data_IF_844857606234
#
_entry.id   IF_844857606234
#
_cell.length_a   1.000
_cell.length_b   1.000
_cell.length_c   1.000
_cell.angle_alpha   90.00
_cell.angle_beta   90.00
_cell.angle_gamma   90.00
#
_symmetry.space_group_name_H-M   'P 1'
#
loop_
_entity.id
_entity.type
_entity.pdbx_description
1 polymer ?
#
# COMPACT_ATOMS: atom_id res chain seq x y z
N UNK A 1 5.13 15.60 -1.24
CA UNK A 1 5.15 13.96 -2.25
C UNK A 1 4.31 14.67 -3.22
N UNK A 2 4.51 15.94 -3.95
CA UNK A 2 4.41 16.01 -5.18
C UNK A 2 5.37 17.00 -5.91
N UNK A 3 6.79 15.83 -5.39
CA UNK A 3 8.04 16.20 -5.53
C UNK A 3 8.89 15.90 -7.39
N UNK A 4 7.87 16.22 -8.32
CA UNK A 4 7.90 16.07 -9.37
C UNK A 4 8.86 16.88 -10.34
N UNK A 5 10.21 17.15 -10.41
CA UNK A 5 11.30 17.61 -10.95
C UNK A 5 11.34 17.72 -12.76
N UNK A 6 11.49 18.53 -13.08
CA UNK A 6 11.73 19.06 -14.20
C UNK A 6 11.95 18.17 -15.31
N UNK A 7 12.90 16.71 -14.90
CA UNK A 7 13.35 15.61 -15.74
C UNK A 7 12.05 14.78 -15.45
N UNK A 8 11.25 14.76 -14.55
CA UNK A 8 10.45 14.06 -14.87
C UNK A 8 9.39 14.23 -15.49
N UNK A 9 8.45 15.45 -15.39
CA UNK A 9 8.09 16.13 -16.76
C UNK A 9 8.14 16.04 -18.50
N UNK A 10 10.06 16.05 -18.33
CA UNK A 10 10.39 16.06 -19.49
C UNK A 10 10.12 14.44 -19.99
N UNK A 11 10.32 13.43 -19.24
CA UNK A 11 9.97 11.98 -19.48
C UNK A 11 8.78 11.84 -19.70
N UNK A 12 8.11 12.22 -18.88
CA UNK A 12 6.53 11.89 -19.29
C UNK A 12 6.23 12.60 -20.40
N UNK A 13 6.67 13.74 -20.61
CA UNK A 13 6.63 14.59 -21.81
C UNK A 13 6.65 13.25 -23.25
N UNK A 14 7.93 12.98 -23.09
CA UNK A 14 8.82 12.21 -24.21
C UNK A 14 7.85 10.74 -24.36
N UNK A 15 7.45 10.04 -23.45
CA UNK A 15 6.33 8.94 -23.09
C UNK A 15 5.20 9.47 -23.88
N UNK A 16 4.53 10.62 -23.63
CA UNK A 16 3.25 10.72 -23.65
C UNK A 16 3.85 11.03 -25.62
N UNK A 17 4.44 11.93 -26.20
CA UNK A 17 4.47 12.29 -27.39
C UNK A 17 4.72 10.77 -28.26
N UNK A 18 5.46 10.07 -27.51
CA UNK A 18 5.46 8.53 -28.26
C UNK A 18 3.98 7.66 -28.07
N UNK A 19 3.44 7.82 -27.32
CA UNK A 19 1.98 6.78 -27.18
C UNK A 19 1.10 7.67 -27.41
N UNK A 20 0.96 9.21 -27.20
CA UNK A 20 -0.22 9.89 -28.09
C UNK A 20 0.04 10.26 -29.47
N UNK A 21 1.13 10.38 -29.33
CA UNK A 21 1.66 11.38 -31.07
C UNK A 21 1.61 12.58 -30.81
N UNK A 22 2.92 13.01 -31.53
CA UNK A 22 3.22 14.51 -31.42
C UNK A 22 1.79 15.78 -31.25
N UNK A 23 1.09 15.20 -32.52
CA UNK A 23 -0.18 16.22 -32.55
C UNK A 23 -1.40 15.76 -31.56
N UNK A 24 -1.13 14.98 -31.01
CA UNK A 24 -2.41 14.67 -30.27
C UNK A 24 -2.08 15.37 -28.67
N UNK A 25 -1.18 15.01 -28.40
CA UNK A 25 -0.72 16.00 -27.05
C UNK A 25 -0.82 17.62 -27.13
N UNK A 26 -0.46 18.34 -28.30
CA UNK A 26 -0.89 19.81 -27.51
C UNK A 26 -2.28 19.83 -27.73
N UNK A 27 -2.90 18.59 -28.49
CA UNK A 27 -4.79 19.34 -28.49
C UNK A 27 -5.36 18.58 -27.19
N UNK A 28 -4.85 17.21 -26.42
CA UNK A 28 -5.16 17.00 -25.03
C UNK A 28 -5.05 18.14 -24.07
N UNK A 29 -3.54 18.73 -24.38
CA UNK A 29 -3.12 19.79 -23.50
C UNK A 29 -3.78 21.13 -23.26
N UNK A 30 -4.58 21.15 -24.39
CA UNK A 30 -5.08 22.43 -24.75
C UNK A 30 -6.60 22.44 -24.16
N UNK A 31 -7.38 21.08 -24.22
CA UNK A 31 -8.47 20.51 -23.81
C UNK A 31 -8.43 21.01 -22.19
N UNK A 32 -7.44 20.21 -21.94
CA UNK A 32 -7.30 20.28 -20.28
C UNK A 32 -7.46 21.43 -19.54
N UNK A 33 -6.17 22.68 -20.38
CA UNK A 33 -5.73 23.80 -19.82
C UNK A 33 -6.81 24.72 -19.98
N UNK A 34 -7.38 24.37 -20.75
CA UNK A 34 -8.81 25.45 -21.46
C UNK A 34 -10.12 25.17 -20.17
N UNK A 35 -9.99 23.65 -19.33
CA UNK A 35 -10.85 23.31 -18.50
C UNK A 35 -10.28 23.76 -16.94
N UNK A 36 -8.84 23.77 -16.96
CA UNK A 36 -8.02 24.17 -15.40
C UNK A 36 -8.72 25.56 -15.57
N UNK A 37 -8.09 26.33 -16.70
CA UNK A 37 -8.21 27.92 -16.50
C UNK A 37 -9.59 28.17 -16.65
N UNK A 38 -10.98 27.83 -16.78
CA UNK A 38 -12.19 27.77 -16.18
C UNK A 38 -12.31 28.08 -14.91
N UNK A 39 -11.80 26.92 -14.68
CA UNK A 39 -12.12 26.61 -13.13
C UNK A 39 -11.24 27.23 -12.29
N UNK A 40 -9.91 27.76 -12.53
CA UNK A 40 -9.26 28.71 -12.22
C UNK A 40 -9.97 30.29 -12.49
N UNK A 41 -10.69 30.52 -13.14
CA UNK A 41 -11.79 32.02 -13.60
C UNK A 41 -12.43 31.87 -12.45
N UNK A 42 -13.38 30.59 -12.19
CA UNK A 42 -14.36 30.48 -11.40
C UNK A 42 -14.39 30.16 -10.09
N UNK A 43 -13.13 29.90 -9.85
CA UNK A 43 -13.01 30.65 -8.46
C UNK A 43 -11.72 31.76 -7.88
N UNK A 44 -11.57 32.50 -9.30
CA UNK A 44 -11.10 33.79 -9.21
C UNK A 44 -12.57 34.81 -9.00
N UNK A 45 -13.22 34.69 -9.91
CA UNK A 45 -14.85 35.39 -9.76
C UNK A 45 -14.95 35.06 -8.18
N UNK A 46 -15.50 33.68 -7.93
CA UNK A 46 -16.14 33.62 -6.62
C UNK A 46 -15.11 33.96 -5.02
N UNK A 47 -13.92 33.94 -5.53
CA UNK A 47 -12.93 34.95 -4.63
C UNK A 47 -13.37 36.01 -4.47
N UNK A 48 -13.45 36.86 -5.61
CA UNK A 48 -13.79 38.17 -5.71
C UNK A 48 -14.37 39.14 -5.22
N UNK A 49 -15.86 37.81 -5.68
CA UNK A 49 -17.69 38.29 -5.02
C UNK A 49 -16.93 37.72 -3.26
N UNK A 50 -16.63 36.78 -2.73
CA UNK A 50 -16.45 36.82 -1.40
C UNK A 50 -15.39 37.41 -0.89
N UNK A 51 -14.20 38.25 -1.37
CA UNK A 51 -13.16 39.58 -0.80
C UNK A 51 -14.28 40.20 -0.40
N UNK A 52 -15.35 40.89 -1.93
CA UNK A 52 -16.46 42.18 -1.71
C UNK A 52 -17.31 41.98 -0.13
N UNK A 53 -17.52 40.59 0.44
CA UNK A 53 -18.25 40.23 1.19
C UNK A 53 -17.95 40.12 2.52
N UNK A 54 -16.80 39.38 2.37
CA UNK A 54 -16.01 38.47 3.39
C UNK A 54 -14.63 39.48 4.42
N UNK A 55 -15.35 40.24 4.90
CA UNK A 55 -14.71 41.23 6.24
C UNK A 55 -15.59 40.43 7.47
N UNK A 56 -14.16 39.60 7.73
CA UNK A 56 -14.06 38.83 8.75
C UNK A 56 -15.02 37.32 8.91
N UNK A 57 -15.96 36.69 8.12
CA UNK A 57 -16.75 35.53 8.71
C UNK A 57 -16.60 34.22 7.65
N UNK A 58 -16.52 34.14 6.72
CA UNK A 58 -16.60 33.31 5.75
C UNK A 58 -15.79 31.74 5.63
N UNK A 59 -14.16 32.00 6.67
CA UNK A 59 -13.46 31.32 6.49
C UNK A 59 -13.63 30.47 7.77
N UNK A 60 -14.02 31.37 8.94
CA UNK A 60 -14.77 30.48 10.15
C UNK A 60 -16.19 29.85 10.49
N UNK A 61 -16.63 30.24 9.35
CA UNK A 61 -18.23 28.99 9.44
C UNK A 61 -17.65 27.98 8.37
N UNK A 62 -16.89 28.27 7.47
CA UNK A 62 -16.60 26.41 6.88
C UNK A 62 -15.91 26.08 7.79
N UNK A 63 -15.00 26.21 8.40
CA UNK A 63 -14.30 26.27 9.30
C UNK A 63 -14.97 25.28 10.55
N UNK A 64 -16.09 26.06 10.97
CA UNK A 64 -16.77 25.09 12.29
C UNK A 64 -17.51 24.25 11.77
N UNK A 65 -18.40 24.20 10.32
CA UNK A 65 -19.11 23.39 9.92
C UNK A 65 -18.01 21.91 9.98
N UNK A 66 -17.18 21.74 9.15
CA UNK A 66 -16.20 20.92 8.87
C UNK A 66 -15.85 20.80 10.49
N UNK A 67 -15.53 20.88 11.70
CA UNK A 67 -15.79 21.02 12.69
C UNK A 67 -16.58 20.04 13.44
N UNK A 68 -17.76 20.62 13.26
CA UNK A 68 -18.98 19.98 13.59
C UNK A 68 -19.34 18.90 13.10
N UNK A 69 -19.16 18.76 12.03
CA UNK A 69 -19.32 17.13 11.13
C UNK A 69 -18.15 16.29 11.58
N UNK A 70 -16.74 16.59 11.55
CA UNK A 70 -16.01 15.68 12.43
C UNK A 70 -16.46 15.40 13.80
N UNK A 71 -16.62 16.17 14.88
CA UNK A 71 -17.19 16.13 15.78
C UNK A 71 -18.36 14.90 15.62
N UNK A 72 -19.63 14.99 14.94
CA UNK A 72 -20.69 14.01 15.23
C UNK A 72 -20.30 13.07 14.53
N UNK A 73 -19.55 12.89 13.44
CA UNK A 73 -19.43 11.44 12.86
C UNK A 73 -17.92 10.61 14.14
N UNK A 74 -17.25 11.59 14.65
CA UNK A 74 -16.45 10.79 15.98
C UNK A 74 -17.77 10.69 16.83
N UNK A 75 -18.37 11.06 17.61
CA UNK A 75 -19.46 10.96 18.89
C UNK A 75 -20.23 9.53 17.54
N UNK A 76 -20.80 9.79 16.85
CA UNK A 76 -21.09 8.44 15.53
C UNK A 76 -20.54 6.96 15.96
N UNK A 77 -18.97 6.96 15.64
CA UNK A 77 -18.22 6.06 15.49
C UNK A 77 -17.51 5.51 16.91
N UNK A 78 -17.56 6.64 17.80
CA UNK A 78 -17.59 6.48 19.45
C UNK A 78 -18.65 5.90 19.71
N UNK A 79 -20.12 5.48 19.62
CA UNK A 79 -20.90 5.22 19.86
C UNK A 79 -21.59 3.90 19.27
N UNK A 80 -21.13 3.46 18.02
CA UNK A 80 -20.98 2.00 17.11
C UNK A 80 -19.78 1.28 17.66
N UNK A 81 -19.17 1.34 18.21
CA UNK A 81 -17.77 0.81 18.65
C UNK A 81 -17.80 0.88 20.18
N UNK A 82 -19.19 1.30 20.89
CA UNK A 82 -18.98 1.01 22.58
C UNK A 82 -20.16 0.52 22.38
N UNK A 83 -21.17 -0.19 21.32
CA UNK A 83 -21.66 -0.80 21.33
C UNK A 83 -21.53 -2.04 21.18
N UNK A 84 -21.18 -2.09 19.61
CA UNK A 84 -19.63 -3.33 19.17
C UNK A 84 -19.25 -4.24 20.11
N UNK A 85 -18.47 -3.43 21.14
CA UNK A 85 -17.62 -4.21 22.26
C UNK A 85 -18.67 -4.25 23.28
N UNK A 86 -19.76 -3.83 23.53
CA UNK A 86 -20.55 -4.16 24.42
C UNK A 86 -21.46 -5.76 24.30
N UNK A 87 -21.78 -6.09 22.50
CA UNK A 87 -22.29 -6.87 22.47
C UNK A 87 -21.27 -8.05 22.08
N UNK A 88 -20.12 -8.23 21.97
CA UNK A 88 -18.58 -8.94 22.37
C UNK A 88 -18.23 -8.95 23.54
N UNK A 89 -18.48 -8.27 24.78
CA UNK A 89 -18.48 -8.53 26.03
C UNK A 89 -19.47 -9.88 26.47
N UNK A 90 -20.83 -9.26 25.90
CA UNK A 90 -22.23 -10.32 26.15
C UNK A 90 -21.65 -11.71 26.07
N UNK A 91 -21.26 -11.50 24.59
CA UNK A 91 -20.83 -13.11 23.72
C UNK A 91 -20.31 -13.99 24.65
N UNK A 92 -18.46 -12.85 24.70
CA UNK A 92 -17.46 -13.69 24.91
C UNK A 92 -18.04 -14.05 26.93
N UNK A 93 -19.00 -12.95 26.93
CA UNK A 93 -19.14 -13.82 28.78
C UNK A 93 -19.71 -15.37 28.80
N UNK A 94 -21.10 -15.43 27.79
CA UNK A 94 -21.96 -16.28 27.07
C UNK A 94 -20.63 -17.22 27.12
N UNK A 95 -19.90 -16.94 26.32
CA UNK A 95 -18.86 -18.36 25.72
C UNK A 95 -17.76 -18.89 26.87
N UNK A 96 -17.34 -18.23 27.67
CA UNK A 96 -16.94 -18.39 28.97
C UNK A 96 -17.66 -19.34 29.74
N UNK A 97 -19.24 -19.05 30.13
CA UNK A 97 -19.62 -19.43 30.94
C UNK A 97 -19.99 -21.60 30.39
N UNK A 98 -20.37 -21.18 29.41
CA UNK A 98 -20.76 -22.44 28.43
C UNK A 98 -19.78 -23.59 27.84
N UNK A 99 -18.13 -22.80 28.62
CA UNK A 99 -17.09 -23.48 28.46
C UNK A 99 -16.52 -23.81 29.13
N UNK A 100 -16.72 -23.44 30.59
CA UNK A 100 -16.78 -23.46 31.83
C UNK A 100 -17.54 -24.51 32.75
N UNK A 101 -18.96 -24.30 32.06
CA UNK A 101 -19.99 -25.49 31.50
C UNK A 101 -19.53 -27.13 31.10
N UNK A 102 -19.05 -26.67 30.10
CA UNK A 102 -18.80 -28.00 29.39
C UNK A 102 -17.35 -28.61 30.11
N UNK A 103 -16.49 -27.07 30.92
CA UNK A 103 -15.07 -28.32 31.44
C UNK A 103 -15.10 -28.82 32.45
N UNK A 104 -16.75 -28.59 33.34
CA UNK A 104 -16.20 -29.41 34.44
C UNK A 104 -17.02 -30.88 34.10
N UNK A 105 -17.77 -31.50 33.33
CA UNK A 105 -17.74 -32.79 33.21
C UNK A 105 -16.59 -33.60 32.09
N UNK A 106 -15.88 -32.65 31.43
CA UNK A 106 -15.10 -33.23 30.95
C UNK A 106 -13.42 -33.54 31.70
N UNK A 107 -13.41 -32.54 32.79
CA UNK A 107 -12.71 -32.95 33.79
C UNK A 107 -12.88 -33.77 35.02
N UNK A 108 -14.08 -34.02 34.78
CA UNK A 108 -14.67 -35.12 35.58
C UNK A 108 -14.37 -36.39 35.14
N UNK A 109 -14.52 -36.81 33.52
CA UNK A 109 -14.42 -37.63 32.72
C UNK A 109 -12.86 -38.09 32.24
N UNK A 110 -11.84 -37.33 32.69
CA UNK A 110 -10.92 -37.35 32.41
C UNK A 110 -9.87 -37.27 33.77
N UNK A 111 -10.44 -37.06 34.90
CA UNK A 111 -10.53 -38.17 36.06
C UNK A 111 -11.02 -39.29 35.88
N UNK A 112 -11.86 -39.53 35.67
CA UNK A 112 -12.35 -41.30 35.50
C UNK A 112 -11.66 -42.06 34.58
N UNK A 113 -11.35 -41.09 33.29
CA UNK A 113 -10.42 -42.08 32.33
C UNK A 113 -9.16 -42.57 33.28
N UNK A 114 -8.18 -41.32 33.59
CA UNK A 114 -6.85 -41.87 33.86
C UNK A 114 -6.80 -42.78 35.18
N UNK A 115 -7.78 -43.22 35.57
CA UNK A 115 -7.61 -45.28 36.47
C UNK A 115 -7.21 -45.76 35.27
N UNK A 116 -7.01 -45.81 34.40
CA UNK A 116 -5.83 -47.51 33.19
C UNK A 116 -6.32 -47.01 31.94
N UNK A 117 -5.04 -46.88 31.77
CA UNK A 117 -4.13 -47.20 30.73
C UNK A 117 -2.44 -46.76 30.36
N UNK A 118 -1.75 -47.49 30.90
CA UNK A 118 -0.45 -47.22 30.67
C UNK A 118 0.14 -47.75 28.98
N UNK A 119 -0.44 -46.65 28.40
CA UNK A 119 0.24 -46.67 26.98
C UNK A 119 1.50 -45.79 26.46
N UNK A 120 2.65 -47.06 27.07
CA UNK A 120 4.13 -46.53 26.63
C UNK A 120 4.41 -46.29 25.58
N UNK A 121 4.99 -45.10 25.30
CA UNK A 121 5.68 -44.65 23.78
C UNK A 121 6.56 -46.25 23.62
N UNK A 122 6.24 -46.51 22.09
CA UNK A 122 7.50 -47.82 21.62
C UNK A 122 7.28 -47.51 20.22
N UNK A 123 9.03 -47.94 19.68
CA UNK A 123 9.20 -47.95 18.07
C UNK A 123 8.65 -48.42 17.36
N UNK A 124 8.40 -47.95 16.21
CA UNK A 124 8.31 -47.79 15.02
C UNK A 124 9.51 -48.73 14.28
N UNK A 125 9.25 -49.86 13.58
CA UNK A 125 10.30 -50.31 12.25
C UNK A 125 9.46 -50.34 10.66
N UNK A 126 10.36 -50.00 9.91
CA UNK A 126 10.31 -49.33 8.24
C UNK A 126 10.47 -51.30 7.91
N UNK A 127 9.71 -51.72 6.69
CA UNK A 127 10.47 -52.26 5.66
C UNK A 127 9.46 -52.18 4.87
N UNK A 128 9.84 -51.70 2.99
CA UNK A 128 11.30 -51.77 2.34
C UNK A 128 11.64 -52.48 1.54
N UNK A 129 10.68 -52.27 0.39
CA UNK A 129 11.17 -52.93 -0.98
C UNK A 129 9.79 -52.55 -1.69
N UNK A 130 9.46 -52.76 -3.14
CA UNK A 130 11.09 -52.02 -3.92
C UNK A 130 10.38 -52.02 -5.73
N UNK A 131 10.71 -51.21 -6.67
CA UNK A 131 11.50 -50.01 -6.81
C UNK A 131 10.84 -49.63 -8.29
N UNK A 132 11.08 -48.43 -8.16
CA UNK A 132 11.54 -47.42 -9.91
C UNK A 132 10.78 -46.27 -9.68
N UNK A 133 11.71 -45.01 -10.49
CA UNK A 133 13.41 -44.81 -10.53
C UNK A 133 13.20 -43.18 -10.33
N UNK A 134 14.64 -42.53 -10.18
CA UNK A 134 14.71 -41.10 -10.44
C UNK A 134 13.88 -40.02 -9.59
N UNK A 135 14.79 -40.10 -8.12
CA UNK A 135 15.36 -38.98 -7.53
C UNK A 135 15.30 -37.16 -7.94
N UNK A 136 14.80 -36.81 -7.29
CA UNK A 136 14.80 -35.65 -6.72
C UNK A 136 16.10 -35.54 -5.46
N UNK A 137 16.68 -33.79 -5.99
CA UNK A 137 16.87 -33.20 -4.48
C UNK A 137 15.93 -31.44 -5.27
N UNK A 138 16.28 -30.90 -4.27
CA UNK A 138 15.83 -29.27 -4.27
C UNK A 138 16.84 -28.36 -4.18
N UNK A 139 16.58 -27.08 -3.73
CA UNK A 139 17.39 -25.95 -3.18
C UNK A 139 19.15 -25.43 -3.61
N UNK A 140 19.43 -24.45 -3.56
CA UNK A 140 18.81 -23.30 -2.62
C UNK A 140 18.65 -22.62 -3.80
N UNK A 141 18.03 -21.58 -2.81
CA UNK A 141 17.48 -20.05 -3.31
C UNK A 141 19.22 -19.20 -3.92
N UNK A 142 19.46 -18.44 -5.13
CA UNK A 142 20.13 -17.28 -5.42
C UNK A 142 20.00 -16.19 -4.94
N UNK A 143 20.98 -15.66 -4.05
CA UNK A 143 20.76 -14.03 -3.60
C UNK A 143 20.69 -13.46 -4.71
N UNK A 144 20.28 -12.12 -4.06
CA UNK A 144 20.92 -10.80 -5.08
C UNK A 144 21.60 -10.47 -4.45
N UNK A 145 22.24 -9.63 -5.09
CA UNK A 145 23.57 -8.42 -5.27
C UNK A 145 24.81 -9.08 -5.38
N UNK A 146 24.99 -9.64 -6.07
CA UNK A 146 26.62 -9.96 -6.74
C UNK A 146 27.01 -9.39 -8.17
N UNK A 147 27.18 -7.80 -8.78
CA UNK A 147 28.25 -7.67 -9.22
C UNK A 147 29.16 -7.85 -10.44
N UNK A 148 28.13 -7.74 -11.41
CA UNK A 148 28.89 -7.69 -12.76
C UNK A 148 29.39 -6.31 -12.94
N UNK A 149 30.73 -5.77 -12.10
CA UNK A 149 30.81 -4.67 -12.13
C UNK A 149 32.51 -4.10 -13.02
N UNK A 150 32.62 -5.43 -13.07
CA UNK A 150 34.29 -5.28 -13.71
C UNK A 150 33.96 -6.72 -15.37
N UNK A 151 33.78 -6.60 -16.32
CA UNK A 151 34.15 -7.04 -17.65
C UNK A 151 34.50 -6.54 -18.47
N UNK A 152 35.11 -6.66 -19.12
CA UNK A 152 35.36 -6.12 -20.77
C UNK A 152 35.80 -4.44 -20.73
N UNK A 153 36.86 -3.85 -20.59
CA UNK A 153 37.28 -3.04 -21.47
C UNK A 153 39.19 -3.51 -21.32
N UNK A 154 39.52 -3.22 -22.80
CA UNK A 154 40.67 -2.82 -22.85
C UNK A 154 40.50 -2.47 -24.71
N UNK A 155 41.72 -1.84 -25.07
CA UNK A 155 42.49 -0.45 -25.23
C UNK A 155 42.54 0.55 -26.51
N UNK A 156 43.49 1.54 -26.80
CA UNK A 156 43.66 1.95 -27.43
C UNK A 156 43.18 2.86 -28.51
N UNK A 157 43.76 3.96 -29.16
CA UNK A 157 44.80 4.93 -29.38
C UNK A 157 44.22 6.00 -30.15
N UNK A 158 44.47 7.13 -29.56
CA UNK A 158 44.67 8.43 -30.64
C UNK A 158 44.01 9.64 -29.75
N UNK A 159 44.53 10.81 -29.64
CA UNK A 159 45.53 12.04 -29.97
C UNK A 159 45.04 12.49 -31.21
N UNK A 160 44.98 13.58 -31.75
CA UNK A 160 45.32 14.93 -31.53
C UNK A 160 44.30 15.89 -31.36
N UNK A 161 44.55 16.95 -30.91
CA UNK A 161 44.55 18.71 -31.17
C UNK A 161 43.55 19.14 -32.70
N UNK A 162 43.09 20.22 -32.17
CA UNK A 162 43.25 21.57 -32.84
C UNK A 162 42.25 22.29 -33.07
N UNK A 163 41.84 23.69 -32.27
CA UNK A 163 40.71 24.57 -32.47
C UNK A 163 40.84 25.56 -33.19
N UNK A 164 39.94 26.34 -33.98
CA UNK A 164 39.88 27.44 -35.08
C UNK A 164 38.79 27.75 -34.99
N UNK A 165 39.07 29.34 -35.06
CA UNK A 165 38.14 30.06 -35.16
C UNK A 165 38.12 30.92 -36.79
N UNK A 166 37.57 32.08 -37.36
CA UNK A 166 36.00 32.77 -37.19
C UNK A 166 35.36 32.58 -38.81
N UNK A 167 34.53 34.04 -38.28
CA UNK A 167 33.91 34.42 -39.42
C UNK A 167 33.65 33.89 -40.78
N UNK A 168 32.22 34.56 -41.02
CA UNK A 168 31.65 35.08 -42.36
C UNK A 168 30.64 36.55 -41.78
#
# INVERSE_FOLDING_TARGET
>A
MFDISFGEILLIGIVALVVLGPERLPTVARTLGALVARAQRFVASVKADIHQQANLSGLDGLRNDIQDAASSFKAQMEAEVQGVRQEMAAQSAQLQQLSAEAKAPLEEAAHTIHGGLDLQPAPAPAVSAVVEEKSVPEAPPRDENQLDLFDDMPPASGQTSTPSHPHA
#
